data_IF_279552788657
#
_entry.id   IF_279552788657
#
_cell.length_a   1.000
_cell.length_b   1.000
_cell.length_c   1.000
_cell.angle_alpha   90.00
_cell.angle_beta   90.00
_cell.angle_gamma   90.00
#
_symmetry.space_group_name_H-M   'P 1'
#
loop_
_entity.id
_entity.type
_entity.pdbx_description
1 polymer ?
#
# COMPACT_ATOMS: atom_id res chain seq x y z
N UNK A 1 -10.65 -2.28 7.24
CA UNK A 1 -9.13 -2.88 6.87
C UNK A 1 -9.14 -4.21 7.53
N UNK A 2 -8.43 -5.01 6.93
CA UNK A 2 -8.40 -6.61 7.35
C UNK A 2 -6.80 -6.95 8.22
N UNK A 3 -7.44 -6.66 9.56
CA UNK A 3 -5.84 -6.53 10.13
C UNK A 3 -4.92 -7.87 10.26
N UNK A 4 -5.74 -8.44 9.96
CA UNK A 4 -4.69 -9.98 9.40
C UNK A 4 -3.53 -9.83 8.47
N UNK A 5 -3.93 -9.34 7.33
CA UNK A 5 -3.03 -8.51 6.04
C UNK A 5 -1.58 -7.77 6.96
N UNK A 6 -1.96 -6.72 7.75
CA UNK A 6 -0.93 -5.71 8.56
C UNK A 6 0.00 -6.83 9.56
N UNK A 7 -0.87 -7.42 10.19
CA UNK A 7 -0.17 -8.57 11.31
C UNK A 7 0.87 -9.57 10.44
N UNK A 8 0.60 -10.05 9.21
CA UNK A 8 1.32 -10.69 8.58
C UNK A 8 2.80 -10.40 7.57
N UNK A 9 2.50 -9.01 7.31
CA UNK A 9 3.55 -7.97 7.19
C UNK A 9 4.59 -7.71 8.53
N UNK A 10 3.72 -7.39 9.72
CA UNK A 10 4.62 -7.16 10.67
C UNK A 10 5.35 -8.14 11.50
N UNK A 11 4.92 -9.25 10.94
CA UNK A 11 5.78 -10.14 11.75
C UNK A 11 7.29 -10.62 11.37
N UNK A 12 7.85 -10.46 9.87
CA UNK A 12 8.81 -10.10 9.18
C UNK A 12 9.86 -9.14 10.00
N UNK A 13 9.49 -7.91 10.27
CA UNK A 13 9.67 -7.10 10.89
C UNK A 13 10.91 -6.91 12.23
N UNK A 14 12.42 -6.93 12.26
CA UNK A 14 13.44 -7.32 13.02
C UNK A 14 13.91 -6.41 13.21
N UNK A 15 15.20 -6.34 14.41
CA UNK A 15 15.97 -5.40 14.55
C UNK A 15 17.06 -5.42 13.23
N UNK A 16 17.05 -6.41 12.80
CA UNK A 16 18.28 -6.21 11.34
C UNK A 16 17.25 -5.58 10.51
N UNK A 17 16.19 -5.59 10.41
CA UNK A 17 15.47 -5.43 8.92
C UNK A 17 15.62 -3.44 8.48
N UNK A 18 15.68 -2.87 7.45
CA UNK A 18 15.81 -1.90 7.07
C UNK A 18 14.83 -0.72 7.78
N UNK A 19 15.33 -0.16 8.21
CA UNK A 19 14.69 0.90 8.94
C UNK A 19 13.64 1.54 8.08
N UNK A 20 13.41 1.46 6.90
CA UNK A 20 12.43 1.91 5.87
C UNK A 20 10.89 1.08 6.38
N UNK A 21 11.18 0.12 6.99
CA UNK A 21 9.68 -0.59 7.14
C UNK A 21 9.03 0.26 8.57
N UNK A 22 10.01 0.22 9.28
CA UNK A 22 9.29 1.46 10.31
C UNK A 22 9.27 2.78 10.23
N UNK A 23 9.88 3.61 9.20
CA UNK A 23 8.97 4.70 8.96
C UNK A 23 8.01 4.67 7.65
N UNK A 24 7.52 3.47 7.27
CA UNK A 24 6.43 3.07 6.10
C UNK A 24 5.23 3.39 7.50
N UNK A 25 5.59 2.42 8.48
CA UNK A 25 4.22 2.22 9.46
C UNK A 25 3.82 3.79 10.08
N UNK A 26 5.12 4.41 10.45
CA UNK A 26 4.99 5.68 10.96
C UNK A 26 4.65 6.62 10.38
N UNK A 27 4.34 6.57 9.07
CA UNK A 27 3.88 7.23 7.81
C UNK A 27 2.32 6.72 7.65
N UNK A 28 2.08 5.85 7.50
CA UNK A 28 0.43 5.56 7.45
C UNK A 28 -0.01 5.77 8.36
N UNK A 29 0.44 5.26 9.71
CA UNK A 29 -0.31 5.62 11.12
C UNK A 29 -0.64 7.27 11.26
N UNK A 30 0.44 8.56 10.53
CA UNK A 30 -0.08 9.49 10.36
C UNK A 30 -0.70 10.38 9.07
N UNK A 31 -1.55 8.76 8.69
CA UNK A 31 -2.02 9.60 7.25
C UNK A 31 -1.38 9.94 6.15
N UNK A 32 0.02 9.79 6.46
CA UNK A 32 1.00 10.80 4.98
C UNK A 32 1.35 9.42 4.43
N UNK A 33 -0.28 9.04 3.63
CA UNK A 33 -0.29 7.98 2.98
C UNK A 33 1.04 7.88 1.20
N UNK A 34 0.70 9.47 1.00
CA UNK A 34 1.88 9.62 -0.27
C UNK A 34 3.34 9.45 0.26
N UNK A 35 3.90 9.39 1.58
CA UNK A 35 5.04 9.07 1.43
C UNK A 35 5.24 7.68 1.98
N UNK A 36 4.41 6.98 2.69
CA UNK A 36 4.22 5.35 2.54
C UNK A 36 4.39 4.65 1.57
N UNK A 37 3.39 5.13 0.68
CA UNK A 37 3.82 4.00 -0.80
C UNK A 37 4.89 5.10 -1.50
N UNK A 38 5.45 5.86 -1.31
CA UNK A 38 7.32 5.90 -1.89
C UNK A 38 7.81 5.32 -0.58
N UNK A 39 7.42 4.94 0.17
CA UNK A 39 8.76 3.60 1.13
C UNK A 39 8.50 3.27 0.70
N UNK A 40 7.52 2.02 0.46
CA UNK A 40 7.20 0.88 -0.08
C UNK A 40 7.52 0.61 -1.19
N UNK A 41 7.66 1.27 -2.23
CA UNK A 41 8.50 1.27 -3.77
C UNK A 41 9.84 1.39 -3.29
N UNK A 42 10.60 2.34 -2.34
CA UNK A 42 11.74 2.06 -1.74
C UNK A 42 12.47 0.77 -1.62
N UNK A 43 11.47 0.45 -0.54
CA UNK A 43 11.61 -1.32 -0.20
C UNK A 43 11.69 -2.51 -1.47
N UNK A 44 10.85 -1.66 -2.37
CA UNK A 44 10.64 -3.02 -3.71
C UNK A 44 9.23 -3.91 -2.75
N UNK A 45 9.18 -4.15 -1.87
CA UNK A 45 8.18 -5.01 -1.05
C UNK A 45 6.52 -4.68 -1.91
N UNK A 46 6.37 -5.75 -2.55
CA UNK A 46 5.24 -5.62 -3.45
C UNK A 46 3.71 -5.62 -2.65
N UNK A 47 3.87 -6.49 -1.64
CA UNK A 47 3.16 -6.29 -0.49
C UNK A 47 2.79 -5.35 0.67
N UNK A 48 3.67 -4.43 0.46
CA UNK A 48 3.48 -2.90 1.25
C UNK A 48 3.14 -1.86 0.45
N UNK A 49 3.56 -2.21 -1.08
CA UNK A 49 3.02 -1.24 -2.23
C UNK A 49 1.41 -1.55 -1.97
N UNK A 50 0.95 -2.68 -2.10
CA UNK A 50 -0.70 -2.83 -2.49
C UNK A 50 -1.33 -2.62 -1.34
N UNK A 51 -0.90 -3.00 0.01
CA UNK A 51 -1.12 -2.09 0.77
C UNK A 51 -1.17 -0.57 1.14
N UNK A 52 -0.50 -0.16 1.05
CA UNK A 52 -0.23 1.01 0.63
C UNK A 52 -1.48 1.99 -0.78
N UNK A 53 -1.10 1.21 -0.94
CA UNK A 53 -2.65 1.50 -2.43
C UNK A 53 -3.84 1.02 -1.75
N UNK A 54 -4.40 0.05 -1.08
CA UNK A 54 -5.75 0.08 -0.56
C UNK A 54 -5.77 1.04 0.75
N UNK A 55 -4.76 1.74 1.30
CA UNK A 55 -5.31 2.77 2.44
C UNK A 55 -5.62 3.69 1.50
N UNK A 56 -4.99 4.49 0.66
CA UNK A 56 -4.74 5.28 0.03
C UNK A 56 -6.33 5.24 -1.02
N UNK A 57 -7.14 4.10 -1.29
CA UNK A 57 -8.44 3.49 -2.10
C UNK A 57 -9.09 4.46 -0.90
N UNK A 58 -9.25 3.69 0.53
CA UNK A 58 -10.37 3.87 1.42
C UNK A 58 -9.87 5.26 1.91
N UNK A 59 -8.93 6.29 1.94
CA UNK A 59 -8.68 7.78 1.95
C UNK A 59 -9.93 8.30 1.00
N UNK A 60 -9.22 7.96 -0.39
CA UNK A 60 -10.08 8.49 -1.07
C UNK A 60 -11.59 8.23 -1.19
N UNK A 61 -12.25 7.25 -1.43
CA UNK A 61 -13.50 6.80 -0.39
C UNK A 61 -14.06 7.94 0.34
N UNK A 62 -13.70 7.81 1.24
CA UNK A 62 -14.07 8.70 2.32
C UNK A 62 -13.76 10.19 2.55
N UNK A 63 -13.24 11.00 1.37
CA UNK A 63 -13.24 12.26 1.35
C UNK A 63 -14.19 12.33 0.84
N UNK A 64 -14.75 13.02 1.94
CA UNK A 64 -15.75 14.64 1.29
C UNK A 64 -15.46 15.42 0.61
N UNK A 65 -14.10 16.65 0.60
CA UNK A 65 -14.09 17.41 -0.35
C UNK A 65 -13.97 17.01 -1.85
N UNK A 66 -13.80 15.77 -2.45
CA UNK A 66 -13.90 15.46 -3.69
C UNK A 66 -15.29 15.19 -4.77
N UNK A 67 -15.30 16.35 -5.08
CA UNK A 67 -16.33 15.45 -6.65
C UNK A 67 -16.17 14.13 -6.81
N UNK A 68 -17.67 13.47 -7.08
CA UNK A 68 -17.77 12.40 -7.78
C UNK A 68 -16.80 11.59 -8.90
N UNK A 69 -16.66 13.04 -9.96
CA UNK A 69 -16.02 12.25 -10.72
C UNK A 69 -14.39 12.55 -10.45
N UNK A 70 -13.44 13.39 -9.77
CA UNK A 70 -12.58 13.42 -9.43
C UNK A 70 -11.86 11.72 -8.33
N UNK A 71 -13.28 11.79 -7.51
CA UNK A 71 -13.15 10.63 -6.86
C UNK A 71 -12.98 9.17 -7.74
N UNK A 72 -13.75 8.91 -8.46
CA UNK A 72 -13.30 8.08 -9.56
C UNK A 72 -12.24 7.89 -10.36
N UNK A 73 -12.25 8.89 -10.84
CA UNK A 73 -10.70 8.93 -11.55
C UNK A 73 -9.43 8.52 -10.40
N UNK A 74 -9.33 9.07 -9.64
CA UNK A 74 -8.20 8.41 -8.42
C UNK A 74 -8.23 7.29 -7.92
N UNK A 75 -9.87 6.44 -7.92
CA UNK A 75 -9.61 5.07 -7.74
C UNK A 75 -9.34 4.56 -8.27
N UNK A 76 -9.92 4.46 -10.19
CA UNK A 76 -9.60 4.09 -11.07
C UNK A 76 -8.29 3.81 -11.32
N UNK A 77 -7.37 5.31 -11.01
CA UNK A 77 -6.04 5.03 -11.23
C UNK A 77 -4.73 4.22 -9.87
N UNK A 78 -5.61 4.24 -8.72
CA UNK A 78 -5.11 3.45 -7.57
C UNK A 78 -5.43 1.60 -7.89
N UNK A 79 -6.67 1.68 -8.73
CA UNK A 79 -6.84 0.23 -9.04
C UNK A 79 -6.15 -0.55 -9.96
N UNK A 80 -5.96 0.24 -10.54
CA UNK A 80 -5.15 -0.25 -11.87
C UNK A 80 -3.58 -0.72 -11.66
N UNK A 81 -2.63 1.02 -10.77
CA UNK A 81 -1.75 0.16 -9.76
C UNK A 81 -1.64 -1.09 -8.99
N UNK A 82 -2.87 -1.06 -8.30
CA UNK A 82 -2.89 -2.20 -7.52
C UNK A 82 -2.95 -3.49 -8.41
N UNK A 83 -3.68 -3.66 -9.34
CA UNK A 83 -3.90 -4.82 -10.47
C UNK A 83 -2.44 -5.14 -10.80
N UNK A 84 -1.72 -4.32 -11.38
CA UNK A 84 -0.33 -4.23 -11.25
C UNK A 84 0.64 -5.26 -10.85
N UNK A 85 0.64 -4.57 -9.41
CA UNK A 85 1.34 -5.28 -8.52
C UNK A 85 0.99 -6.83 -7.79
N UNK A 86 -0.45 -6.77 -8.52
CA UNK A 86 -1.17 -8.26 -7.97
C UNK A 86 -0.54 -9.20 -8.78
N UNK A 87 -0.86 -9.04 -10.27
CA UNK A 87 -0.28 -9.58 -11.52
C UNK A 87 1.21 -10.18 -10.82
N UNK A 88 2.23 -8.89 -10.81
CA UNK A 88 3.51 -9.40 -10.53
C UNK A 88 3.81 -9.96 -9.44
N UNK A 89 2.80 -10.12 -8.13
CA UNK A 89 3.23 -10.87 -7.31
C UNK A 89 2.58 -12.50 -7.40
N UNK A 90 1.76 -12.59 -8.90
CA UNK A 90 1.18 -13.82 -8.62
C UNK A 90 2.36 -14.75 -9.89
N UNK A 91 3.10 -13.95 -10.83
CA UNK A 91 3.67 -14.34 -11.79
C UNK A 91 4.87 -15.22 -10.50
N UNK A 92 5.59 -13.79 -10.16
CA UNK A 92 6.87 -13.87 -9.12
C UNK A 92 6.27 -16.08 -8.36
N UNK A 93 5.03 -16.41 -8.08
CA UNK A 93 4.76 -17.29 -7.25
C UNK A 93 4.18 -19.07 -8.24
N UNK A 94 3.99 -18.13 -9.38
CA UNK A 94 4.10 -19.42 -10.46
C UNK A 94 5.18 -19.92 -10.90
N UNK A 95 6.26 -18.89 -10.42
CA UNK A 95 8.14 -19.37 -10.91
C UNK A 95 8.59 -20.03 -10.40
N UNK A 96 8.17 -20.51 -9.25
CA UNK A 96 8.46 -21.01 -8.02
C UNK A 96 8.12 -22.84 -7.78
#
# INVERSE_FOLDING_TARGET
MNNTQRQNIMKNITLKSDPRYLDFWIEDGRGQLDDALDTAKQLQDSNLIMYALLEKMDAVRNNNKLSASQRSNQLQQLQQSYAKYQQEAQKSNANN
#
